data_IF_288500151052
#
_entry.id   IF_288500151052
#
_cell.length_a   1.000
_cell.length_b   1.000
_cell.length_c   1.000
_cell.angle_alpha   90.00
_cell.angle_beta   90.00
_cell.angle_gamma   90.00
#
_symmetry.space_group_name_H-M   'P 1'
#
loop_
_entity.id
_entity.type
_entity.pdbx_description
1 polymer ?
#
# COMPACT_ATOMS: atom_id res chain seq x y z
N UNK A 1 -5.22 -25.72 -5.38
CA UNK A 1 -4.56 -24.20 -5.58
C UNK A 1 -5.84 -24.43 -6.65
N UNK A 2 -6.79 -23.33 -6.28
CA UNK A 2 -7.97 -22.69 -7.22
C UNK A 2 -8.16 -21.28 -6.37
N UNK A 3 -8.70 -21.36 -5.48
CA UNK A 3 -9.16 -20.13 -4.43
C UNK A 3 -8.89 -18.88 -5.02
N UNK A 4 -7.19 -18.60 -5.30
CA UNK A 4 -6.38 -17.07 -5.84
C UNK A 4 -7.26 -16.25 -6.88
N UNK A 5 -8.08 -17.72 -7.74
CA UNK A 5 -8.27 -17.38 -9.08
C UNK A 5 -9.52 -16.90 -9.33
N UNK A 6 -10.34 -16.83 -8.10
CA UNK A 6 -11.50 -16.72 -8.55
C UNK A 6 -11.57 -14.83 -8.73
N UNK A 7 -12.02 -14.44 -9.46
CA UNK A 7 -11.85 -12.93 -9.59
C UNK A 7 -12.35 -11.95 -8.50
N UNK A 8 -12.79 -12.38 -7.70
CA UNK A 8 -13.70 -12.07 -6.57
C UNK A 8 -12.48 -12.22 -5.08
N UNK A 9 -11.79 -13.08 -5.03
CA UNK A 9 -10.82 -12.85 -4.11
C UNK A 9 -9.46 -12.31 -4.34
N UNK A 10 -9.27 -12.02 -5.51
CA UNK A 10 -7.73 -11.34 -5.95
C UNK A 10 -7.98 -10.42 -5.55
N UNK A 11 -9.37 -9.32 -5.89
CA UNK A 11 -9.81 -7.92 -5.78
C UNK A 11 -10.02 -7.84 -4.48
N UNK A 12 -10.63 -8.76 -3.64
CA UNK A 12 -10.44 -8.31 -2.18
C UNK A 12 -9.32 -8.57 -1.50
N UNK A 13 -8.66 -9.42 -1.61
CA UNK A 13 -7.11 -9.40 -0.92
C UNK A 13 -6.65 -8.22 -1.57
N UNK A 14 -6.10 -7.95 -2.50
CA UNK A 14 -5.96 -6.14 -3.09
C UNK A 14 -6.32 -5.13 -2.34
N UNK A 15 -7.35 -5.38 -1.82
CA UNK A 15 -8.84 -4.41 -1.63
C UNK A 15 -7.92 -4.22 0.33
N UNK A 16 -7.72 -5.36 0.87
CA UNK A 16 -7.10 -5.84 2.30
C UNK A 16 -5.77 -4.98 2.32
N UNK A 17 -4.82 -5.28 0.94
CA UNK A 17 -3.38 -4.80 1.10
C UNK A 17 -3.45 -2.88 1.03
N UNK A 18 -4.50 -2.94 0.29
CA UNK A 18 -4.29 -1.38 -0.07
C UNK A 18 -5.00 -0.97 1.17
N UNK A 19 -5.73 -1.42 2.22
CA UNK A 19 -6.29 -0.73 4.02
C UNK A 19 -4.76 -0.95 4.51
N UNK A 20 -4.53 -2.04 3.96
CA UNK A 20 -3.29 -2.29 5.42
C UNK A 20 -2.07 -1.06 4.99
N UNK A 21 -1.88 -1.03 3.54
CA UNK A 21 -0.67 -0.32 3.08
C UNK A 21 -1.21 1.54 3.83
N UNK A 22 -2.18 1.56 3.66
CA UNK A 22 -3.10 3.45 3.59
C UNK A 22 -2.69 3.14 5.30
N UNK A 23 -3.33 2.21 6.56
CA UNK A 23 -3.56 2.17 7.40
C UNK A 23 -2.56 2.90 8.74
N UNK A 24 -1.12 1.68 7.97
CA UNK A 24 -0.06 1.87 8.23
C UNK A 24 0.92 3.27 7.87
N UNK A 25 0.59 4.34 6.75
CA UNK A 25 0.84 5.36 6.20
C UNK A 25 0.27 6.53 7.32
N UNK A 26 -0.78 5.96 7.89
CA UNK A 26 -1.78 6.74 8.69
C UNK A 26 -1.68 6.93 9.95
N UNK A 27 -1.46 5.84 10.35
CA UNK A 27 0.06 5.31 12.10
C UNK A 27 0.77 5.84 11.89
N UNK A 28 1.40 6.35 10.56
CA UNK A 28 2.95 6.88 10.80
C UNK A 28 2.52 8.43 10.90
N UNK A 29 1.58 9.18 10.29
CA UNK A 29 1.30 10.62 10.34
C UNK A 29 1.20 10.44 11.68
N UNK A 30 0.24 9.65 12.41
CA UNK A 30 -0.13 10.01 14.07
C UNK A 30 0.97 9.71 14.83
N UNK A 31 1.98 8.89 14.37
CA UNK A 31 3.58 9.07 15.77
C UNK A 31 4.06 9.95 15.10
N UNK A 32 4.14 10.55 14.00
CA UNK A 32 5.05 11.90 13.32
C UNK A 32 4.07 13.42 13.52
N UNK A 33 2.73 13.07 14.57
CA UNK A 33 1.97 14.63 14.97
C UNK A 33 2.67 16.07 15.54
N UNK A 34 3.54 15.32 15.95
CA UNK A 34 5.06 16.57 16.04
C UNK A 34 5.94 17.01 15.53
N UNK A 35 5.73 16.41 14.06
CA UNK A 35 6.94 17.17 13.33
C UNK A 35 6.16 16.84 11.65
N UNK A 36 4.85 17.76 11.30
CA UNK A 36 4.93 17.74 10.31
C UNK A 36 5.30 17.89 8.92
N UNK A 37 6.16 18.54 9.21
CA UNK A 37 7.37 18.68 7.97
C UNK A 37 7.49 17.28 7.20
N UNK A 38 8.79 17.17 8.30
CA UNK A 38 9.37 15.78 8.13
C UNK A 38 8.41 14.72 7.92
N UNK A 39 6.80 14.55 8.17
CA UNK A 39 6.16 13.22 7.75
C UNK A 39 5.92 13.70 6.20
N UNK A 40 6.15 15.14 5.63
CA UNK A 40 5.53 15.23 4.55
C UNK A 40 6.73 14.88 3.46
N UNK A 41 7.62 15.17 3.75
CA UNK A 41 9.21 14.86 3.38
C UNK A 41 9.15 12.93 3.05
N UNK A 42 8.89 12.37 4.04
CA UNK A 42 8.85 11.04 4.17
C UNK A 42 7.41 9.90 3.96
N UNK A 43 6.56 10.48 3.71
CA UNK A 43 5.36 10.00 3.11
C UNK A 43 5.57 9.12 1.93
N UNK A 44 6.06 9.96 1.00
CA UNK A 44 6.52 8.63 -0.23
C UNK A 44 7.41 7.50 0.21
N UNK A 45 8.55 7.58 0.99
CA UNK A 45 9.28 6.32 1.87
C UNK A 45 8.69 5.39 2.40
N UNK A 46 7.46 6.03 3.30
CA UNK A 46 6.38 5.15 4.09
C UNK A 46 5.59 4.52 3.70
N UNK A 47 5.26 5.26 1.96
CA UNK A 47 4.04 4.61 1.46
C UNK A 47 4.54 3.30 0.72
N UNK A 48 5.84 3.61 0.28
CA UNK A 48 6.75 2.54 -0.56
C UNK A 48 7.13 1.21 0.76
N UNK A 49 7.70 1.55 1.99
CA UNK A 49 8.44 0.60 2.80
C UNK A 49 6.70 0.00 3.02
N UNK A 50 5.44 0.38 2.94
CA UNK A 50 4.05 -0.19 3.59
C UNK A 50 4.11 -1.14 2.53
N UNK A 51 4.23 -0.84 1.46
CA UNK A 51 3.87 -1.54 0.30
C UNK A 51 4.79 -2.45 0.29
N UNK A 52 6.04 -2.44 0.27
CA UNK A 52 7.25 -3.79 0.40
C UNK A 52 6.91 -4.87 1.00
N UNK A 53 6.36 -3.77 2.27
CA UNK A 53 6.56 -5.31 3.82
C UNK A 53 5.04 -5.33 3.83
N UNK A 54 3.87 -5.34 3.17
CA UNK A 54 2.82 -6.22 3.30
C UNK A 54 2.76 -6.39 2.06
N UNK A 55 3.57 -6.15 0.79
CA UNK A 55 3.13 -6.74 -0.35
C UNK A 55 4.14 -8.38 -0.44
N UNK A 56 5.15 -7.96 0.24
CA UNK A 56 6.12 -9.36 0.30
C UNK A 56 5.70 -9.98 1.45
N UNK A 57 4.73 -10.39 2.81
CA UNK A 57 4.00 -10.76 3.39
C UNK A 57 3.45 -11.45 2.59
N UNK A 58 2.29 -10.79 2.11
CA UNK A 58 1.37 -11.40 0.94
C UNK A 58 1.51 -12.03 0.21
N UNK A 59 3.00 -11.95 -0.62
CA UNK A 59 3.84 -13.13 -1.62
C UNK A 59 4.19 -14.49 -0.75
N UNK A 60 4.71 -13.96 0.19
CA UNK A 60 5.13 -14.95 0.90
C UNK A 60 3.99 -16.14 1.66
N UNK A 61 2.42 -15.50 2.19
CA UNK A 61 1.30 -16.32 1.97
C UNK A 61 1.01 -16.80 1.08
N UNK A 62 1.12 -16.31 -0.19
CA UNK A 62 0.22 -17.17 -1.23
C UNK A 62 1.29 -17.71 -1.80
N UNK A 63 2.64 -17.96 -1.78
CA UNK A 63 3.32 -19.36 -2.40
C UNK A 63 3.05 -20.68 -1.52
N UNK A 64 2.47 -20.74 -0.27
CA UNK A 64 2.65 -21.40 0.64
C UNK A 64 4.24 -22.37 1.18
N UNK A 65 5.73 -20.99 1.04
CA UNK A 65 6.47 -21.89 0.91
C UNK A 65 7.27 -20.40 0.81
N UNK A 66 8.51 -20.00 2.09
CA UNK A 66 9.06 -19.81 1.93
C UNK A 66 10.20 -18.84 0.66
N UNK A 67 9.40 -18.92 -0.08
CA UNK A 67 10.50 -19.04 -1.45
C UNK A 67 10.71 -17.12 -2.13
N UNK A 68 11.95 -16.78 -2.54
CA UNK A 68 12.23 -15.75 -2.57
C UNK A 68 11.19 -15.32 -3.80
N UNK A 69 10.81 -15.72 -5.33
CA UNK A 69 9.96 -15.52 -6.02
C UNK A 69 8.92 -15.43 -5.62
N UNK A 70 7.61 -15.73 -4.64
CA UNK A 70 6.76 -15.10 -4.20
C UNK A 70 7.12 -14.28 -3.41
N UNK A 71 7.94 -13.86 -2.43
CA UNK A 71 8.31 -12.57 -1.69
C UNK A 71 8.47 -11.73 -2.99
N UNK A 72 9.28 -11.94 -4.03
CA UNK A 72 9.29 -10.92 -5.18
C UNK A 72 8.54 -10.18 -5.91
N UNK A 73 7.42 -11.55 -6.14
CA UNK A 73 6.49 -11.01 -6.63
C UNK A 73 4.97 -9.98 -6.15
N UNK A 74 5.23 -10.40 -4.55
CA UNK A 74 4.39 -10.14 -3.77
C UNK A 74 4.44 -8.24 -3.85
N UNK A 75 6.02 -7.89 -3.25
CA UNK A 75 6.50 -6.55 -3.23
C UNK A 75 6.17 -6.21 -4.33
N UNK A 76 6.10 -6.47 -5.58
CA UNK A 76 5.81 -5.37 -6.65
C UNK A 76 4.26 -5.57 -6.98
N UNK A 77 3.14 -6.42 -6.07
CA UNK A 77 2.41 -6.11 -6.22
C UNK A 77 1.80 -5.03 -5.53
N UNK A 78 2.54 -5.02 -4.12
CA UNK A 78 2.66 -4.36 -3.22
C UNK A 78 3.18 -2.84 -3.81
N UNK A 79 3.95 -2.75 -3.95
CA UNK A 79 4.70 -1.28 -4.67
C UNK A 79 3.29 -0.71 -5.73
N UNK A 80 2.98 -1.79 -7.14
CA UNK A 80 1.88 -1.20 -7.49
C UNK A 80 0.82 -0.93 -7.05
N UNK A 81 0.25 -1.07 -5.98
CA UNK A 81 -0.90 -0.49 -5.03
C UNK A 81 -0.69 0.24 -4.61
N UNK A 82 0.56 0.79 -3.54
CA UNK A 82 1.02 1.44 -3.08
C UNK A 82 1.50 2.81 -3.98
N UNK A 83 1.73 2.38 -5.25
CA UNK A 83 1.73 3.74 -6.22
C UNK A 83 0.24 4.19 -6.61
N UNK A 84 -0.96 3.57 -7.14
CA UNK A 84 -2.06 3.73 -7.54
C UNK A 84 -2.77 4.50 -6.30
N UNK A 85 -2.73 3.96 -4.84
CA UNK A 85 -3.13 4.84 -3.96
C UNK A 85 -2.51 6.13 -3.81
N UNK A 86 -1.32 5.97 -3.78
CA UNK A 86 -0.89 7.28 -3.55
C UNK A 86 -0.76 8.46 -4.65
N UNK A 87 -1.05 8.24 -5.98
CA UNK A 87 -1.66 8.78 -7.17
C UNK A 87 -2.99 9.37 -6.68
N UNK A 88 -3.90 8.38 -6.79
CA UNK A 88 -5.42 8.57 -6.54
C UNK A 88 -5.79 9.40 -5.18
N UNK A 89 -5.07 9.46 -4.05
CA UNK A 89 -5.14 10.42 -3.01
C UNK A 89 -4.06 11.71 -3.31
N UNK A 90 -3.49 11.86 -3.96
CA UNK A 90 -2.95 13.16 -4.62
C UNK A 90 -3.83 13.68 -5.63
N UNK A 91 -4.50 13.30 -6.19
CA UNK A 91 -5.71 13.39 -7.29
C UNK A 91 -6.73 14.09 -6.62
N UNK A 92 -7.06 13.36 -6.12
CA UNK A 92 -8.63 14.06 -5.29
C UNK A 92 -7.98 15.01 -4.21
N UNK A 93 -7.11 15.41 -3.62
CA UNK A 93 -6.28 16.28 -2.88
C UNK A 93 -6.60 17.34 -3.75
N UNK A 94 -5.96 17.52 -4.87
CA UNK A 94 -5.99 18.42 -5.71
C UNK A 94 -7.34 19.37 -6.13
N UNK A 95 -8.08 18.16 -6.77
CA UNK A 95 -9.53 18.47 -6.64
C UNK A 95 -10.30 19.07 -5.88
N UNK A 96 -10.40 19.30 -4.71
CA UNK A 96 -10.49 19.42 -3.46
C UNK A 96 -9.83 20.31 -3.05
N UNK A 97 -8.62 20.75 -3.14
CA UNK A 97 -8.08 21.88 -3.09
C UNK A 97 -8.28 23.26 -3.97
N UNK A 98 -8.55 23.09 -5.37
CA UNK A 98 -9.13 23.33 -6.60
C UNK A 98 -10.91 24.01 -5.78
N UNK A 99 -11.75 23.21 -5.89
CA UNK A 99 -12.76 23.75 -5.07
C UNK A 99 -12.77 24.42 -4.08
N UNK A 100 -11.89 24.94 -3.27
CA UNK A 100 -12.11 26.04 -2.16
C UNK A 100 -11.48 26.81 -2.41
N UNK A 101 -10.72 27.50 -3.42
CA UNK A 101 -10.17 28.58 -4.02
C UNK A 101 -11.25 29.14 -5.12
#
# INVERSE_FOLDING_TARGET
>A
MDWAMTPTNGEFLLTILSVLILTTVETFKYAFCGRPRVYKTFKGFVLIAAGVLWGGIYGLWQADCLCWPGFKKGVELGIYVAFITGVSYGIIKSIRDNKKS
#
